data_IF_070016346078
#
_entry.id   IF_070016346078
#
_cell.length_a   1.000
_cell.length_b   1.000
_cell.length_c   1.000
_cell.angle_alpha   90.00
_cell.angle_beta   90.00
_cell.angle_gamma   90.00
#
_symmetry.space_group_name_H-M   'P 1'
#
loop_
_entity.id
_entity.type
_entity.pdbx_description
1 polymer ?
#
# COMPACT_ATOMS: atom_id res chain seq x y z
N UNK A 1 26.84 -38.49 37.60
CA UNK A 1 25.18 -38.32 36.89
C UNK A 1 25.47 -37.76 35.32
N UNK A 2 25.70 -38.57 34.63
CA UNK A 2 26.05 -38.47 33.13
C UNK A 2 24.68 -38.31 32.56
N UNK A 3 24.39 -36.83 31.85
CA UNK A 3 23.38 -36.24 31.64
C UNK A 3 23.38 -36.93 30.37
N UNK A 4 22.54 -37.49 29.77
CA UNK A 4 22.16 -38.39 28.37
C UNK A 4 21.25 -37.29 27.52
N UNK A 5 22.53 -36.99 26.85
CA UNK A 5 21.95 -35.91 25.62
C UNK A 5 21.11 -37.32 25.04
N UNK A 6 19.51 -37.38 24.90
CA UNK A 6 18.85 -37.97 23.52
C UNK A 6 18.97 -37.36 22.38
N UNK A 7 19.86 -37.70 21.66
CA UNK A 7 19.73 -37.56 20.08
C UNK A 7 18.22 -37.74 19.38
N UNK A 8 17.67 -36.82 19.09
CA UNK A 8 16.42 -36.85 18.31
C UNK A 8 16.47 -38.27 17.38
N UNK A 9 15.40 -39.11 16.79
CA UNK A 9 15.42 -40.03 16.54
C UNK A 9 15.49 -39.33 14.86
N UNK A 10 16.18 -40.15 14.25
CA UNK A 10 16.45 -39.80 12.50
C UNK A 10 15.35 -39.24 11.53
N UNK A 11 13.87 -39.84 11.89
CA UNK A 11 12.27 -39.52 11.09
C UNK A 11 12.13 -38.18 12.19
N UNK A 12 12.67 -37.88 12.99
CA UNK A 12 12.03 -36.15 13.87
C UNK A 12 13.10 -35.45 13.18
N UNK A 13 14.13 -35.98 12.83
CA UNK A 13 15.13 -35.04 12.05
C UNK A 13 14.96 -34.05 10.99
N UNK A 14 14.23 -35.29 10.04
CA UNK A 14 13.69 -35.49 8.69
C UNK A 14 12.40 -34.27 8.67
N UNK A 15 11.62 -34.11 9.23
CA UNK A 15 10.24 -33.77 9.53
C UNK A 15 10.63 -32.33 10.35
N UNK A 16 11.43 -31.95 11.26
CA UNK A 16 12.02 -30.74 11.65
C UNK A 16 12.29 -29.88 10.68
N UNK A 17 13.33 -30.65 9.48
CA UNK A 17 13.78 -29.99 8.33
C UNK A 17 12.65 -29.66 7.50
N UNK A 18 11.82 -30.80 6.80
CA UNK A 18 10.81 -30.18 6.07
C UNK A 18 9.49 -29.06 6.59
N UNK A 19 9.65 -29.23 7.69
CA UNK A 19 8.97 -28.00 8.72
C UNK A 19 9.99 -26.60 8.48
N UNK A 20 10.99 -26.42 8.82
CA UNK A 20 11.87 -25.27 9.02
C UNK A 20 12.22 -24.74 7.53
N UNK A 21 11.98 -25.98 6.12
CA UNK A 21 11.94 -25.46 4.87
C UNK A 21 10.71 -25.21 4.08
N UNK A 22 9.31 -25.82 4.77
CA UNK A 22 8.20 -25.03 3.98
C UNK A 22 8.29 -23.69 5.00
N UNK A 23 8.15 -23.32 6.92
CA UNK A 23 8.55 -21.97 7.04
C UNK A 23 9.04 -20.94 6.04
N UNK A 24 10.78 -21.26 5.88
CA UNK A 24 11.55 -20.38 4.90
C UNK A 24 10.64 -19.97 3.73
N UNK A 25 10.21 -21.17 2.84
CA UNK A 25 9.13 -20.82 1.97
C UNK A 25 8.17 -20.09 1.80
N UNK A 26 7.45 -19.97 2.97
CA UNK A 26 6.25 -19.30 3.16
C UNK A 26 6.62 -17.88 3.94
N UNK A 27 7.91 -17.49 4.33
CA UNK A 27 8.48 -16.34 4.93
C UNK A 27 9.24 -15.52 3.63
N UNK A 28 9.53 -16.23 2.58
CA UNK A 28 10.02 -15.58 1.89
C UNK A 28 8.75 -14.89 0.54
N UNK A 29 7.79 -15.89 0.27
CA UNK A 29 6.80 -15.70 -0.40
C UNK A 29 5.91 -14.24 0.25
N UNK A 30 5.92 -14.10 1.30
CA UNK A 30 5.53 -13.36 2.06
C UNK A 30 6.23 -11.93 1.93
N UNK A 31 7.80 -11.89 1.91
CA UNK A 31 8.63 -11.31 1.42
C UNK A 31 8.78 -10.52 0.30
N UNK A 32 8.35 -11.09 -0.49
CA UNK A 32 8.06 -10.64 -2.20
C UNK A 32 6.87 -10.20 -2.37
N UNK A 33 5.75 -10.02 -1.44
CA UNK A 33 4.43 -9.67 -1.71
C UNK A 33 4.70 -8.34 -0.71
N UNK A 34 5.10 -8.21 0.32
CA UNK A 34 5.24 -6.79 0.88
C UNK A 34 6.26 -6.00 0.00
N UNK A 35 7.40 -6.69 -0.82
CA UNK A 35 8.38 -5.46 -1.48
C UNK A 35 7.30 -5.13 -2.49
N UNK A 36 6.59 -6.08 -3.22
CA UNK A 36 5.67 -6.06 -4.39
C UNK A 36 4.74 -4.35 -4.21
N UNK A 37 4.09 -4.59 -3.01
CA UNK A 37 3.36 -3.79 -2.12
C UNK A 37 3.97 -2.28 -1.78
N UNK A 38 5.43 -2.46 -1.45
CA UNK A 38 5.72 -0.99 -0.58
C UNK A 38 6.42 -0.47 -2.15
N UNK A 39 6.77 -1.19 -3.54
CA UNK A 39 7.34 -0.76 -4.55
C UNK A 39 5.22 0.35 -5.41
N UNK A 40 4.35 -0.37 -5.44
CA UNK A 40 3.31 -0.24 -5.73
C UNK A 40 3.13 1.66 -4.87
N UNK A 41 3.18 1.40 -3.75
CA UNK A 41 3.47 2.39 -2.63
C UNK A 41 3.98 3.71 -3.21
N UNK A 42 5.11 3.22 -3.26
CA UNK A 42 6.17 4.24 -4.09
C UNK A 42 6.12 4.13 -5.19
N UNK A 43 5.36 4.36 -5.98
CA UNK A 43 5.07 4.43 -7.94
C UNK A 43 3.87 5.57 -7.30
N UNK A 44 2.60 5.09 -7.18
CA UNK A 44 1.30 5.85 -6.37
C UNK A 44 1.73 6.62 -6.04
N UNK A 45 2.65 7.29 -4.79
CA UNK A 45 3.29 8.56 -4.06
C UNK A 45 3.85 9.14 -4.92
N UNK A 46 4.74 8.84 -6.07
CA UNK A 46 5.45 9.37 -6.97
C UNK A 46 4.48 9.98 -8.18
N UNK A 47 3.70 9.22 -8.15
CA UNK A 47 2.50 10.24 -9.18
C UNK A 47 1.66 11.35 -8.31
N UNK A 48 2.08 11.13 -6.97
CA UNK A 48 0.54 11.96 -6.47
C UNK A 48 1.77 13.25 -5.88
N UNK A 49 2.67 13.31 -5.41
CA UNK A 49 3.45 13.93 -5.56
C UNK A 49 3.94 14.94 -6.77
N UNK A 50 4.03 14.50 -8.23
CA UNK A 50 4.05 14.72 -9.38
C UNK A 50 2.81 15.85 -9.30
N UNK A 51 1.42 15.12 -8.82
CA UNK A 51 0.11 16.41 -9.13
C UNK A 51 0.52 17.41 -7.68
N UNK A 52 1.15 17.09 -6.88
CA UNK A 52 0.95 18.21 -5.79
C UNK A 52 2.25 19.41 -6.35
N UNK A 53 2.86 18.86 -7.30
CA UNK A 53 3.96 20.04 -7.86
C UNK A 53 3.26 21.19 -8.66
N UNK A 54 2.27 20.50 -9.03
CA UNK A 54 1.47 21.41 -10.31
C UNK A 54 0.62 22.52 -9.64
N UNK A 55 0.52 21.67 -8.10
CA UNK A 55 -0.31 23.07 -7.45
C UNK A 55 0.50 24.56 -6.96
N UNK A 56 -0.40 25.28 -7.58
CA UNK A 56 -0.04 26.98 -7.33
C UNK A 56 -0.45 27.25 -5.76
N UNK A 57 -1.41 26.72 -5.44
CA UNK A 57 -1.91 27.44 -3.81
C UNK A 57 -1.17 26.23 -2.97
N UNK A 58 -0.42 26.71 -1.91
CA UNK A 58 0.46 26.13 -0.85
C UNK A 58 -0.15 25.00 -0.46
N UNK A 59 -1.76 25.32 -0.07
CA UNK A 59 -2.85 24.81 0.85
C UNK A 59 -2.97 23.50 -0.16
N UNK A 60 -3.18 23.26 -1.46
CA UNK A 60 -3.52 22.40 -2.25
C UNK A 60 -2.03 21.36 -2.93
N UNK A 61 -0.86 21.61 -2.32
CA UNK A 61 0.15 20.67 -2.63
C UNK A 61 0.45 20.47 -1.47
N UNK A 62 0.37 20.61 0.25
CA UNK A 62 0.56 20.26 1.02
C UNK A 62 -0.64 19.02 1.23
N UNK A 63 -1.77 18.98 1.05
CA UNK A 63 -2.60 18.44 1.19
C UNK A 63 -2.21 16.79 0.28
N UNK A 64 -1.68 17.27 -1.02
CA UNK A 64 -1.15 15.98 -1.69
C UNK A 64 -0.27 15.50 -1.34
N UNK A 65 0.91 16.27 -0.85
CA UNK A 65 2.07 15.82 -0.38
C UNK A 65 1.72 14.78 0.59
N UNK A 66 0.78 15.06 1.93
CA UNK A 66 0.36 14.34 3.07
C UNK A 66 0.00 12.97 2.44
N UNK A 67 -1.12 13.14 1.31
CA UNK A 67 -1.52 11.78 0.92
C UNK A 67 -0.15 11.28 -0.13
N UNK A 68 0.41 11.22 -0.36
CA UNK A 68 1.79 11.19 -1.02
C UNK A 68 2.22 10.12 0.02
N UNK A 69 3.13 10.63 1.40
CA UNK A 69 3.37 10.02 2.15
C UNK A 69 2.49 8.89 3.23
N UNK A 70 1.31 9.44 3.38
CA UNK A 70 0.33 8.18 3.43
C UNK A 70 0.45 6.89 2.39
N UNK A 71 0.18 7.45 1.60
CA UNK A 71 0.55 5.53 0.57
C UNK A 71 1.33 5.26 0.57
N UNK A 72 2.43 5.97 0.63
CA UNK A 72 3.95 5.55 0.54
C UNK A 72 4.02 4.35 2.16
N UNK A 73 3.47 5.49 3.03
CA UNK A 73 3.60 4.57 4.62
C UNK A 73 2.59 3.29 4.27
N UNK A 74 1.65 3.40 3.93
CA UNK A 74 0.56 2.00 4.18
C UNK A 74 0.50 1.04 3.65
N UNK A 75 1.57 1.02 2.42
CA UNK A 75 1.89 0.03 1.42
C UNK A 75 3.03 -0.33 1.51
N UNK A 76 3.61 0.22 3.23
CA UNK A 76 5.31 -0.27 3.11
C UNK A 76 5.08 -0.55 5.08
N UNK A 77 5.40 0.38 4.96
CA UNK A 77 6.31 0.28 7.36
C UNK A 77 4.82 -0.27 7.99
N UNK A 78 3.72 0.34 7.62
CA UNK A 78 2.65 -0.19 8.34
C UNK A 78 2.12 -1.05 7.49
N UNK A 79 2.60 -1.81 6.30
CA UNK A 79 1.91 -3.93 6.11
C UNK A 79 2.72 -4.00 6.70
N UNK A 80 2.27 -4.52 7.82
CA UNK A 80 3.20 -5.92 8.19
C UNK A 80 2.30 -6.52 8.85
N UNK A 81 3.30 -8.09 8.35
CA UNK A 81 2.40 -9.18 8.52
C UNK A 81 1.79 -9.80 10.06
N UNK A 82 0.57 -10.24 9.85
CA UNK A 82 -0.04 -10.30 11.62
C UNK A 82 -0.17 -9.04 12.36
N UNK A 83 -0.42 -7.83 11.68
CA UNK A 83 -0.26 -6.67 12.74
C UNK A 83 -1.84 -6.20 12.99
N UNK A 84 -3.06 -7.28 11.98
CA UNK A 84 -4.04 -6.75 12.67
C UNK A 84 -4.64 -5.89 11.33
N UNK A 85 -3.89 -5.55 10.40
CA UNK A 85 -4.20 -4.62 9.56
C UNK A 85 -4.96 -3.17 9.62
N UNK A 86 -4.96 -2.71 10.28
CA UNK A 86 -5.63 -1.61 11.00
C UNK A 86 -4.46 -0.33 11.19
N UNK A 87 -5.25 0.97 9.87
CA UNK A 87 -4.54 1.77 9.88
C UNK A 87 -4.45 2.85 11.16
N UNK A 88 -3.52 3.48 11.60
CA UNK A 88 -3.34 4.79 12.25
C UNK A 88 -4.74 5.50 12.04
N UNK A 89 -5.41 6.19 13.06
CA UNK A 89 -6.38 7.21 12.55
C UNK A 89 -6.14 8.70 11.96
N UNK A 90 -4.74 8.91 11.99
CA UNK A 90 -4.02 10.38 10.57
C UNK A 90 -4.16 9.35 9.69
N UNK A 91 -3.94 8.13 9.70
CA UNK A 91 -3.16 7.84 8.02
C UNK A 91 -4.52 7.38 7.04
N UNK A 92 -5.36 7.01 8.00
CA UNK A 92 -6.66 6.73 7.54
C UNK A 92 -7.83 8.57 7.22
N UNK A 93 -6.95 9.33 7.70
CA UNK A 93 -7.68 10.75 7.90
C UNK A 93 -7.12 10.74 6.79
N UNK A 94 -5.52 10.78 6.38
CA UNK A 94 -4.97 11.25 5.18
C UNK A 94 -5.13 10.82 3.62
N UNK A 95 -5.73 9.74 3.83
CA UNK A 95 -6.16 8.73 2.73
C UNK A 95 -7.64 8.99 2.78
N UNK A 96 -8.06 9.65 3.27
CA UNK A 96 -9.54 9.97 3.27
C UNK A 96 -10.36 10.69 1.79
N UNK A 97 -10.83 10.23 0.60
CA UNK A 97 -11.15 10.84 -0.13
C UNK A 97 -11.56 12.45 0.25
N UNK A 98 -12.52 13.01 0.81
CA UNK A 98 -12.70 14.08 1.20
C UNK A 98 -11.66 14.78 1.72
N UNK A 99 -10.92 14.86 2.11
CA UNK A 99 -9.81 14.79 2.59
C UNK A 99 -8.45 15.51 1.34
N UNK A 100 -8.58 14.39 0.50
CA UNK A 100 -7.20 14.72 -0.75
C UNK A 100 -8.67 15.55 -2.19
N UNK A 101 -9.51 15.14 -1.85
CA UNK A 101 -9.73 16.06 -2.93
C UNK A 101 -10.90 17.05 -2.48
N UNK A 102 -10.71 17.27 -0.71
CA UNK A 102 -11.62 18.50 -0.32
C UNK A 102 -13.05 18.24 -0.39
N UNK A 103 -13.66 19.01 0.55
CA UNK A 103 -15.01 19.22 0.62
C UNK A 103 -15.88 19.98 -0.07
N UNK A 104 -16.51 19.91 -0.92
CA UNK A 104 -17.82 20.88 -1.15
C UNK A 104 -17.91 22.06 -0.91
N UNK A 105 -17.64 22.15 1.09
CA UNK A 105 -17.59 23.42 1.71
C UNK A 105 -16.37 24.25 2.09
N UNK A 106 -15.63 23.25 1.54
CA UNK A 106 -13.68 23.92 1.99
C UNK A 106 -13.34 24.63 0.89
N UNK A 107 -12.73 26.02 1.10
CA UNK A 107 -12.25 27.21 0.22
C UNK A 107 -10.96 26.17 -0.84
N UNK A 108 -11.83 25.98 -2.11
CA UNK A 108 -10.93 25.55 -2.91
C UNK A 108 -10.47 23.82 -2.80
N UNK A 109 -10.58 23.08 -4.37
CA UNK A 109 -10.19 22.00 -4.32
C UNK A 109 -8.42 21.84 -5.37
N UNK A 110 -7.83 21.16 -5.45
CA UNK A 110 -7.01 20.94 -6.04
C UNK A 110 -7.29 20.74 -7.41
N UNK A 111 -6.60 21.86 -8.18
CA UNK A 111 -6.74 22.22 -9.31
C UNK A 111 -5.96 20.48 -9.89
N UNK A 112 -7.42 20.03 -10.24
CA UNK A 112 -7.20 18.09 -10.85
C UNK A 112 -7.94 18.16 -12.11
N UNK A 113 -7.87 17.55 -13.17
CA UNK A 113 -8.72 17.06 -13.92
C UNK A 113 -9.83 15.98 -13.54
N UNK A 114 -11.09 15.75 -13.70
CA UNK A 114 -11.60 14.83 -13.37
C UNK A 114 -11.56 13.79 -13.15
N UNK A 115 -10.78 12.81 -14.25
CA UNK A 115 -9.90 11.96 -14.27
C UNK A 115 -9.43 11.52 -13.88
N UNK A 116 -7.96 12.63 -13.01
CA UNK A 116 -6.98 12.72 -11.89
C UNK A 116 -7.48 12.79 -10.76
N UNK A 117 -8.94 12.97 -10.40
CA UNK A 117 -9.74 13.18 -8.97
C UNK A 117 -10.19 11.64 -8.87
N UNK A 118 -10.64 10.85 -9.74
CA UNK A 118 -11.25 9.39 -9.73
C UNK A 118 -9.23 8.80 -9.30
N UNK A 119 -9.05 9.15 -10.13
CA UNK A 119 -7.38 7.79 -9.72
C UNK A 119 -7.08 8.23 -8.73
N UNK A 120 -6.88 9.67 -8.01
CA UNK A 120 -6.47 9.96 -6.78
C UNK A 120 -7.23 9.00 -5.69
N UNK A 121 -8.54 9.36 -5.98
CA UNK A 121 -9.16 8.07 -4.91
C UNK A 121 -9.16 6.80 -4.67
N UNK A 122 -8.76 6.24 -6.43
CA UNK A 122 -8.64 5.03 -6.10
C UNK A 122 -7.00 4.58 -5.89
N UNK A 123 -6.52 5.76 -6.04
CA UNK A 123 -4.85 5.36 -5.30
C UNK A 123 -4.85 4.95 -3.86
N UNK A 124 -5.48 6.31 -3.03
CA UNK A 124 -5.85 6.47 -1.94
C UNK A 124 -6.38 4.92 -1.01
N UNK A 125 -7.68 4.95 -1.75
CA UNK A 125 -8.55 3.87 -1.19
C UNK A 125 -7.68 2.47 -2.00
N UNK A 126 -6.91 2.45 -2.38
CA UNK A 126 -6.03 0.96 -2.12
C UNK A 126 -5.07 0.81 -1.83
N UNK A 127 -4.10 2.00 -1.29
CA UNK A 127 -3.44 2.31 0.05
C UNK A 127 -4.35 2.29 1.20
N UNK A 128 -5.31 2.41 1.34
CA UNK A 128 -5.93 2.30 2.54
C UNK A 128 -6.38 0.79 3.11
N UNK A 129 -6.50 0.09 1.56
CA UNK A 129 -6.95 -1.25 1.41
C UNK A 129 -5.65 -2.04 2.08
N UNK A 130 -4.24 -2.12 1.46
CA UNK A 130 -3.14 -2.49 2.21
C UNK A 130 -2.65 -3.33 3.01
N UNK A 131 -3.04 -2.90 4.61
CA UNK A 131 -2.59 -3.54 5.60
C UNK A 131 -3.21 -4.42 5.75
N UNK A 132 -4.86 -4.21 5.74
CA UNK A 132 -5.85 -5.33 6.01
C UNK A 132 -5.67 -6.70 4.80
N UNK A 133 -5.10 -6.47 3.40
CA UNK A 133 -4.81 -7.47 2.66
C UNK A 133 -3.34 -8.31 3.09
N UNK A 134 -2.44 -7.05 3.53
CA UNK A 134 -1.09 -8.01 3.93
C UNK A 134 -1.12 -8.57 5.59
N UNK A 135 -1.84 -7.64 6.67
CA UNK A 135 -1.64 -8.34 8.11
C UNK A 135 -2.84 -8.70 8.32
N UNK A 136 -4.07 -9.28 7.56
CA UNK A 136 -5.22 -9.91 7.94
C UNK A 136 -5.51 -11.74 7.75
N UNK A 137 -6.44 -11.96 8.71
CA UNK A 137 -6.91 -13.30 8.11
C UNK A 137 -6.86 -14.00 6.87
N UNK A 138 -7.00 -12.61 5.70
CA UNK A 138 -7.37 -12.59 4.74
C UNK A 138 -6.35 -13.77 3.12
N UNK A 139 -7.03 -13.73 2.27
CA UNK A 139 -5.63 -14.46 0.84
C UNK A 139 -4.57 -13.28 0.48
N UNK A 140 -3.27 -13.22 1.37
CA UNK A 140 -2.91 -12.06 0.52
C UNK A 140 -2.39 -12.49 -0.34
N UNK A 141 -1.77 -13.63 -1.06
CA UNK A 141 -1.28 -14.15 -2.09
C UNK A 141 -2.21 -13.96 -3.08
N UNK A 142 -3.76 -13.21 -2.84
CA UNK A 142 -4.59 -13.29 -3.98
C UNK A 142 -5.07 -11.76 -4.25
N UNK A 143 -4.91 -11.25 -2.38
CA UNK A 143 -5.18 -9.91 -2.65
C UNK A 143 -4.45 -8.72 -3.08
N UNK A 144 -3.12 -9.26 -2.50
CA UNK A 144 -1.87 -8.00 -2.80
C UNK A 144 -1.72 -7.97 -3.85
N UNK A 145 -1.59 -8.72 -5.14
CA UNK A 145 -1.53 -8.42 -6.40
C UNK A 145 -2.31 -7.70 -7.03
N UNK A 146 -4.04 -8.03 -6.67
CA UNK A 146 -4.76 -7.48 -7.00
C UNK A 146 -4.86 -5.65 -6.89
N UNK A 147 -4.19 -5.57 -5.56
CA UNK A 147 -4.55 -4.51 -5.29
C UNK A 147 -2.91 -3.55 -5.72
N UNK A 148 -2.12 -3.96 -6.08
CA UNK A 148 -0.95 -3.96 -7.06
C UNK A 148 -1.41 -3.88 -8.26
N UNK A 149 -1.63 -4.23 -8.69
CA UNK A 149 -2.15 -3.83 -10.46
C UNK A 149 -3.56 -2.74 -10.36
N UNK A 150 -3.86 -3.00 -9.74
CA UNK A 150 -5.46 -1.82 -9.23
C UNK A 150 -4.82 -0.70 -8.99
N UNK A 151 -3.62 0.05 -8.27
CA UNK A 151 -2.78 0.91 -7.46
C UNK A 151 -2.06 1.35 -8.66
N UNK A 152 -1.55 0.25 -9.84
CA UNK A 152 -0.80 1.01 -11.43
C UNK A 152 -1.60 1.40 -12.07
N UNK A 153 -2.53 0.30 -12.19
CA UNK A 153 -3.99 0.75 -13.64
C UNK A 153 -4.24 2.16 -12.94
N UNK A 154 -4.78 2.49 -11.85
CA UNK A 154 -5.43 4.09 -11.62
C UNK A 154 -4.40 5.00 -11.71
N UNK A 155 -2.68 4.62 -11.45
CA UNK A 155 -1.77 5.79 -11.65
C UNK A 155 -1.70 5.79 -13.40
N UNK A 156 -1.65 5.09 -13.91
CA UNK A 156 -2.05 5.24 -15.51
C UNK A 156 -3.09 5.67 -15.94
N UNK A 157 -4.30 5.63 -15.43
CA UNK A 157 -5.44 6.42 -15.88
C UNK A 157 -5.01 7.67 -15.62
N UNK A 158 -4.75 8.20 -14.32
CA UNK A 158 -4.34 9.50 -13.88
C UNK A 158 -3.43 10.03 -14.61
N UNK A 159 -2.36 9.17 -15.11
CA UNK A 159 -1.53 10.26 -16.01
C UNK A 159 -1.94 10.57 -17.28
N UNK A 160 -2.93 9.49 -17.67
CA UNK A 160 -3.53 9.53 -18.93
C UNK A 160 -4.61 10.69 -19.14
N UNK A 161 -5.24 10.98 -18.13
CA UNK A 161 -6.68 11.82 -18.02
C UNK A 161 -5.63 13.31 -17.80
N UNK A 162 -4.40 13.30 -17.99
CA UNK A 162 -3.46 14.54 -17.98
C UNK A 162 -3.71 15.38 -19.52
N UNK A 163 -4.04 14.54 -20.54
CA UNK A 163 -4.19 15.06 -21.82
C UNK A 163 -4.92 16.12 -22.52
N UNK A 164 -5.07 17.29 -22.91
CA UNK A 164 -5.22 18.46 -23.28
C UNK A 164 -6.93 18.14 -23.96
N UNK A 165 -8.14 18.69 -23.33
CA UNK A 165 -9.04 18.62 -23.46
C UNK A 165 -9.52 20.55 -24.42
N UNK A 166 -8.97 21.31 -24.79
CA UNK A 166 -9.45 22.40 -25.41
C UNK A 166 -9.92 22.33 -26.99
N UNK A 167 -10.77 21.22 -27.35
CA UNK A 167 -11.42 20.82 -28.64
C UNK A 167 -12.89 21.90 -28.39
#
# INVERSE_FOLDING_TARGET
>A
MTNVIALPLPEQAAEDEDQEQLERERQHAENVLLAEADEAGRRGAGWVRELAGRQAERWHRVVLERAADAVERACGPEAVPGGGGVLTEELAYDLAADVVTGSVCAEGLPVLSAGERVALVAVCAVAAAMPAAVGGDGDAEHEVPVLVATMDAAVAVGRAAREPGDR
#
